data_IF_380644394450
#
_entry.id   IF_380644394450
#
_cell.length_a   1.000
_cell.length_b   1.000
_cell.length_c   1.000
_cell.angle_alpha   90.00
_cell.angle_beta   90.00
_cell.angle_gamma   90.00
#
_symmetry.space_group_name_H-M   'P 1'
#
loop_
_entity.id
_entity.type
_entity.pdbx_description
1 polymer ?
#
# COMPACT_ATOMS: atom_id res chain seq x y z
N UNK A 1 -8.22 -8.51 0.15
CA UNK A 1 -8.05 -7.97 -0.55
C UNK A 1 -7.87 -7.93 -2.42
N UNK A 2 -8.44 -7.60 -2.90
CA UNK A 2 -8.84 -8.05 -4.39
C UNK A 2 -7.21 -7.95 -5.48
N UNK A 3 -7.18 -9.08 -6.61
CA UNK A 3 -6.16 -9.33 -7.15
C UNK A 3 -5.45 -8.11 -7.65
N UNK A 4 -6.27 -7.11 -7.78
CA UNK A 4 -5.08 -5.58 -8.55
C UNK A 4 -5.04 -5.01 -7.16
N UNK A 5 -5.31 -5.10 -6.01
CA UNK A 5 -3.89 -4.23 -5.08
C UNK A 5 -2.95 -5.19 -4.86
N UNK A 6 -3.27 -6.53 -4.64
CA UNK A 6 -1.76 -7.07 -4.51
C UNK A 6 -0.80 -6.80 -5.42
N UNK A 7 -1.18 -6.67 -7.13
CA UNK A 7 -0.30 -5.99 -7.90
C UNK A 7 0.06 -5.20 -8.26
N UNK A 8 -0.68 -4.25 -7.68
CA UNK A 8 -0.15 -2.79 -6.95
C UNK A 8 0.63 -2.62 -6.27
N UNK A 9 0.63 -3.23 -4.97
CA UNK A 9 1.51 -3.26 -4.18
C UNK A 9 2.99 -3.96 -4.72
N UNK A 10 3.05 -5.29 -5.25
CA UNK A 10 4.09 -6.02 -5.71
C UNK A 10 4.80 -4.57 -7.15
N UNK A 11 3.95 -3.79 -8.19
CA UNK A 11 4.67 -3.12 -8.79
C UNK A 11 5.29 -1.94 -8.20
N UNK A 12 4.79 -1.30 -7.02
CA UNK A 12 5.13 0.13 -6.44
C UNK A 12 6.29 -0.96 -5.37
N UNK A 13 6.08 -1.77 -4.60
CA UNK A 13 7.60 -2.44 -4.82
C UNK A 13 8.76 -2.69 -5.34
N UNK A 14 8.32 -2.65 -6.48
CA UNK A 14 9.31 -2.69 -7.68
C UNK A 14 10.12 -1.31 -8.28
N UNK A 15 9.07 -0.19 -8.09
CA UNK A 15 9.70 0.62 -8.19
C UNK A 15 10.43 1.65 -7.62
N UNK A 16 9.81 1.01 -5.98
CA UNK A 16 10.59 2.31 -4.66
C UNK A 16 11.53 1.34 -4.29
N UNK A 17 11.00 0.05 -3.74
CA UNK A 17 11.53 -0.74 -2.99
C UNK A 17 10.95 -1.14 -2.07
N UNK A 18 11.31 -1.07 -0.90
CA UNK A 18 10.37 -1.47 0.67
C UNK A 18 9.65 -0.64 0.94
N UNK A 19 8.64 -0.77 1.45
CA UNK A 19 7.94 0.46 2.14
C UNK A 19 8.74 0.84 3.69
N UNK A 20 9.62 1.59 3.70
CA UNK A 20 9.70 2.54 4.85
C UNK A 20 9.01 3.52 5.75
N UNK A 21 7.66 3.85 4.83
CA UNK A 21 6.74 4.68 6.10
C UNK A 21 5.35 3.74 5.54
N UNK A 22 3.96 4.08 6.48
CA UNK A 22 2.91 3.88 6.05
C UNK A 22 2.21 4.84 4.82
N UNK A 23 2.65 5.70 5.18
CA UNK A 23 2.50 6.96 4.25
C UNK A 23 2.56 6.36 2.31
N UNK A 24 3.48 5.50 2.49
CA UNK A 24 3.45 5.06 1.12
C UNK A 24 2.68 4.03 0.17
N UNK A 25 1.68 3.71 1.47
CA UNK A 25 0.97 2.53 0.89
C UNK A 25 -0.63 3.51 0.14
N UNK A 26 -0.33 4.96 0.55
CA UNK A 26 -1.28 5.71 -0.29
C UNK A 26 -0.99 5.97 -1.64
N UNK A 27 0.41 5.97 -1.98
CA UNK A 27 0.96 5.99 -3.31
C UNK A 27 0.72 4.85 -4.28
N UNK A 28 0.48 3.78 -3.47
CA UNK A 28 -0.21 2.53 -4.42
C UNK A 28 -1.13 2.85 -5.36
N UNK A 29 -1.18 2.46 -6.58
CA UNK A 29 -2.29 2.61 -7.32
C UNK A 29 -3.58 1.27 -6.98
N UNK A 30 -4.63 2.60 -6.70
CA UNK A 30 -6.03 1.45 -6.41
C UNK A 30 -5.78 0.98 -4.85
N UNK A 31 -4.96 1.48 -3.79
CA UNK A 31 -5.16 2.05 -2.78
C UNK A 31 -5.34 3.28 -2.31
N UNK A 32 -6.78 3.47 -2.35
CA UNK A 32 -7.37 4.70 -2.55
C UNK A 32 -7.87 5.06 -0.55
N UNK A 33 -7.97 6.25 -0.15
CA UNK A 33 -7.97 6.74 1.41
C UNK A 33 -8.88 6.22 2.48
N UNK A 34 -9.88 5.12 2.18
CA UNK A 34 -10.18 4.38 2.82
C UNK A 34 -9.65 3.41 3.33
N UNK A 35 -9.04 2.87 2.59
CA UNK A 35 -7.92 1.41 2.36
C UNK A 35 -6.51 1.47 2.86
N UNK A 36 -6.09 3.12 3.39
CA UNK A 36 -4.73 3.60 3.74
C UNK A 36 -5.57 3.50 5.05
N UNK A 37 -6.48 4.43 5.77
CA UNK A 37 -6.52 4.47 7.00
C UNK A 37 -6.87 2.75 7.53
N UNK A 38 -7.74 2.00 6.93
CA UNK A 38 -7.76 0.32 7.07
C UNK A 38 -6.27 -0.29 7.44
N UNK A 39 -5.45 0.26 7.07
CA UNK A 39 -3.90 -0.69 6.83
C UNK A 39 -3.45 0.26 7.78
N UNK A 40 -3.56 1.42 8.13
CA UNK A 40 -2.67 2.60 9.36
C UNK A 40 -3.51 1.81 10.57
N UNK A 41 -4.68 1.41 10.66
CA UNK A 41 -5.25 0.62 11.77
C UNK A 41 -4.45 -0.18 12.02
N UNK A 42 -3.94 -1.30 11.03
CA UNK A 42 -3.89 -2.97 11.30
C UNK A 42 -2.10 -2.57 11.06
N UNK A 43 -1.37 -1.76 10.86
CA UNK A 43 -0.01 -2.59 10.58
C UNK A 43 0.64 -1.36 11.90
N UNK A 44 1.46 -2.05 12.99
CA UNK A 44 2.07 -1.08 13.49
C UNK A 44 3.85 -1.17 12.86
N UNK A 45 4.71 -0.54 13.14
CA UNK A 45 5.82 -0.22 12.69
C UNK A 45 6.73 -1.11 13.49
#
# INVERSE_FOLDING_TARGET
MGPVTAAAIAAWRQANGRFTDIEQLGEVDGIGPARLEKLRALVTV
#
